data_IF_665067711689
#
_entry.id   IF_665067711689
#
_cell.length_a   1.000
_cell.length_b   1.000
_cell.length_c   1.000
_cell.angle_alpha   90.00
_cell.angle_beta   90.00
_cell.angle_gamma   90.00
#
_symmetry.space_group_name_H-M   'P 1'
#
loop_
_entity.id
_entity.type
_entity.pdbx_description
1 polymer ?
#
# COMPACT_ATOMS: atom_id res chain seq x y z
N UNK A 1 -9.04 -23.65 6.69
CA UNK A 1 -7.75 -22.45 7.50
C UNK A 1 -8.63 -21.69 7.98
N UNK A 2 -7.72 -21.53 9.12
CA UNK A 2 -8.23 -20.65 10.42
C UNK A 2 -8.58 -19.08 10.05
N UNK A 3 -8.08 -18.54 8.76
CA UNK A 3 -8.32 -16.95 8.55
C UNK A 3 -9.02 -16.60 7.20
N UNK A 4 -9.66 -16.01 7.13
CA UNK A 4 -10.08 -15.73 5.40
C UNK A 4 -9.81 -14.52 4.85
N UNK A 5 -9.75 -14.30 3.93
CA UNK A 5 -9.74 -13.33 2.24
C UNK A 5 -10.90 -12.97 1.86
N UNK A 6 -11.69 -11.39 2.32
CA UNK A 6 -12.70 -11.15 1.28
C UNK A 6 -12.52 -10.00 0.79
N UNK A 7 -13.40 -9.30 -0.49
CA UNK A 7 -13.14 -8.05 -0.84
C UNK A 7 -14.83 -7.81 -0.63
N UNK A 8 -14.30 -6.59 0.54
CA UNK A 8 -15.36 -5.92 1.39
C UNK A 8 -14.99 -4.60 1.33
N UNK A 9 -16.12 -3.92 2.22
CA UNK A 9 -15.75 -2.49 2.56
C UNK A 9 -15.66 -3.13 4.70
N UNK A 10 -14.47 -2.32 4.93
CA UNK A 10 -14.21 -2.72 6.13
C UNK A 10 -14.65 -2.23 7.33
N UNK A 11 -15.66 -1.16 6.87
CA UNK A 11 -16.12 -0.56 7.79
C UNK A 11 -17.85 -1.49 8.35
N UNK A 12 -18.01 -2.07 7.01
CA UNK A 12 -19.27 -3.33 7.19
C UNK A 12 -19.42 -4.48 7.55
N UNK A 13 -18.08 -4.66 8.11
CA UNK A 13 -17.87 -6.03 8.57
C UNK A 13 -17.63 -6.24 9.77
N UNK A 14 -18.47 -6.91 10.50
CA UNK A 14 -18.83 -8.02 11.69
C UNK A 14 -17.85 -8.20 12.34
N UNK A 15 -17.17 -7.71 13.47
CA UNK A 15 -15.83 -8.23 13.91
C UNK A 15 -16.10 -7.76 15.39
N UNK A 16 -14.93 -8.83 16.23
CA UNK A 16 -15.21 -8.08 17.44
C UNK A 16 -14.48 -6.57 17.77
N UNK A 17 -12.70 -6.57 16.75
CA UNK A 17 -12.37 -5.35 16.76
C UNK A 17 -11.89 -5.25 14.85
N UNK A 18 -12.05 -4.24 14.57
CA UNK A 18 -11.37 -3.56 13.27
C UNK A 18 -10.31 -3.34 13.35
N UNK A 19 -9.16 -3.11 12.70
CA UNK A 19 -8.05 -2.49 12.41
C UNK A 19 -8.05 -1.33 11.24
N UNK A 20 -7.18 -0.35 12.20
CA UNK A 20 -7.69 0.97 11.12
C UNK A 20 -5.94 1.61 10.67
N UNK A 21 -5.76 1.37 9.54
CA UNK A 21 -4.30 1.92 9.33
C UNK A 21 -4.73 3.75 9.24
N UNK A 22 -4.20 4.02 10.79
CA UNK A 22 -4.22 5.27 11.58
C UNK A 22 -3.11 6.33 10.68
N UNK A 23 -3.44 7.14 10.77
CA UNK A 23 -2.23 8.60 10.78
C UNK A 23 -1.25 8.48 11.81
N UNK A 24 -0.04 8.76 12.29
CA UNK A 24 0.62 8.59 13.28
C UNK A 24 0.57 9.42 14.10
N UNK A 25 -0.08 10.55 13.33
CA UNK A 25 -0.21 11.59 14.56
C UNK A 25 -2.02 11.52 14.60
N UNK A 26 -2.56 12.35 15.74
CA UNK A 26 -4.44 12.84 16.09
C UNK A 26 -4.88 13.17 15.19
N UNK A 27 -4.54 13.06 13.78
CA UNK A 27 -6.01 13.16 12.41
C UNK A 27 -6.60 12.10 11.63
N UNK A 28 -6.89 12.49 11.22
CA UNK A 28 -7.92 11.76 10.11
C UNK A 28 -7.24 11.79 9.35
N UNK A 29 -6.62 10.58 8.46
CA UNK A 29 -6.15 10.53 7.22
C UNK A 29 -7.01 10.19 6.45
N UNK A 30 -6.67 9.12 5.10
CA UNK A 30 -7.07 9.06 3.92
C UNK A 30 -7.53 7.97 3.71
N UNK A 31 -7.99 7.45 2.83
CA UNK A 31 -8.70 5.97 2.77
C UNK A 31 -9.19 5.33 3.59
N UNK A 32 -9.29 4.41 3.82
CA UNK A 32 -9.39 2.96 5.10
C UNK A 32 -9.54 3.99 6.38
N UNK A 33 -8.73 4.96 6.85
CA UNK A 33 -8.17 5.83 7.80
C UNK A 33 -9.82 6.81 7.85
N UNK A 34 -9.79 7.47 6.85
CA UNK A 34 -11.16 8.12 6.69
C UNK A 34 -12.28 7.50 6.96
N UNK A 35 -12.45 6.47 5.92
CA UNK A 35 -13.61 5.74 5.82
C UNK A 35 -14.21 5.74 6.96
N UNK A 36 -13.49 4.94 8.66
CA UNK A 36 -13.56 4.26 9.35
C UNK A 36 -14.16 5.46 10.32
N UNK A 37 -13.17 6.74 10.59
CA UNK A 37 -14.08 7.72 11.18
C UNK A 37 -14.83 8.12 11.00
N UNK A 38 -15.33 8.30 9.28
CA UNK A 38 -16.74 8.95 8.75
C UNK A 38 -17.87 7.97 9.49
N UNK A 39 -17.31 6.31 9.64
CA UNK A 39 -18.73 5.48 9.53
C UNK A 39 -18.76 5.46 11.33
N UNK A 40 -17.81 5.38 12.48
CA UNK A 40 -17.87 5.40 13.28
C UNK A 40 -18.26 6.77 14.40
N UNK A 41 -17.90 8.03 13.55
CA UNK A 41 -18.61 9.18 14.27
C UNK A 41 -17.22 10.28 14.26
N UNK A 42 -16.65 10.52 13.18
CA UNK A 42 -15.38 11.19 13.56
C UNK A 42 -14.82 12.18 14.58
N UNK A 43 -16.19 13.08 15.32
CA UNK A 43 -15.55 13.46 16.14
C UNK A 43 -15.76 13.09 17.26
N UNK A 44 -16.32 11.79 17.87
CA UNK A 44 -16.46 10.92 19.10
C UNK A 44 -15.07 10.09 18.36
N UNK A 45 -14.74 9.13 17.61
CA UNK A 45 -13.43 8.65 17.07
C UNK A 45 -12.18 9.73 17.89
N UNK A 46 -12.56 10.54 16.95
CA UNK A 46 -11.14 11.59 17.27
C UNK A 46 -10.81 12.18 18.53
N UNK A 47 -12.32 12.27 19.38
CA UNK A 47 -11.97 12.51 20.92
C UNK A 47 -10.87 11.40 21.53
N UNK A 48 -11.34 10.18 20.86
CA UNK A 48 -11.14 8.73 21.90
C UNK A 48 -9.36 8.77 21.69
N UNK A 49 -9.07 9.06 19.86
CA UNK A 49 -8.04 8.77 19.54
C UNK A 49 -6.93 9.71 20.18
N UNK A 50 -7.60 10.64 20.57
CA UNK A 50 -6.41 12.04 21.21
C UNK A 50 -6.03 11.26 22.50
N UNK A 51 -6.95 10.74 23.77
CA UNK A 51 -5.86 9.87 24.64
C UNK A 51 -5.03 8.84 24.19
N UNK A 52 -4.89 8.59 22.78
CA UNK A 52 -4.51 6.69 22.80
C UNK A 52 -2.99 7.74 22.25
N UNK A 53 -2.99 9.26 21.67
CA UNK A 53 -1.70 9.90 21.52
C UNK A 53 -1.18 9.68 20.10
N UNK A 54 0.34 9.85 19.92
CA UNK A 54 0.74 9.71 18.59
C UNK A 54 1.57 8.01 18.72
N UNK A 55 1.62 7.39 17.52
CA UNK A 55 1.86 5.91 17.13
C UNK A 55 2.92 6.16 16.40
N UNK A 56 4.03 5.85 16.78
CA UNK A 56 5.59 5.31 15.76
C UNK A 56 4.95 4.59 14.88
N UNK A 57 5.82 3.99 14.06
CA UNK A 57 5.51 3.22 12.87
C UNK A 57 5.40 1.44 13.58
N UNK A 58 4.96 0.57 13.54
CA UNK A 58 4.42 -0.24 13.86
C UNK A 58 4.05 0.03 15.03
N UNK A 59 3.85 0.79 15.79
CA UNK A 59 3.19 1.01 16.93
C UNK A 59 1.47 0.88 16.84
N UNK A 60 0.40 0.31 18.20
CA UNK A 60 -0.58 0.15 17.77
C UNK A 60 -1.73 0.80 19.23
N UNK A 61 -2.58 1.26 19.17
CA UNK A 61 -3.39 1.89 20.35
C UNK A 61 -4.54 1.26 19.80
N UNK A 62 -5.97 1.46 21.04
CA UNK A 62 -7.09 0.94 21.00
C UNK A 62 -7.73 1.97 21.34
N UNK A 63 -9.07 2.02 20.73
CA UNK A 63 -10.16 2.96 20.88
C UNK A 63 -11.67 1.87 21.14
N UNK A 64 -13.17 2.62 21.17
CA UNK A 64 -14.07 1.68 21.53
C UNK A 64 -14.47 2.34 19.87
N UNK A 65 -15.53 1.51 19.20
CA UNK A 65 -15.79 1.07 17.77
C UNK A 65 -17.07 2.17 17.28
N UNK A 66 -17.51 2.65 18.57
CA UNK A 66 -18.86 3.54 18.44
C UNK A 66 -19.80 2.93 17.44
N UNK A 67 -20.35 3.45 16.38
CA UNK A 67 -21.18 3.22 15.26
C UNK A 67 -20.78 1.73 14.10
N UNK A 68 -19.36 1.77 14.27
CA UNK A 68 -19.51 0.48 13.32
C UNK A 68 -19.73 -0.67 14.37
N UNK A 69 -19.89 -1.49 12.83
CA UNK A 69 -20.13 -3.49 13.77
C UNK A 69 -19.33 -4.00 13.99
N UNK A 70 -18.32 -3.76 15.35
CA UNK A 70 -17.53 -3.76 16.47
C UNK A 70 -17.53 -3.43 17.52
N UNK A 71 -16.67 -4.02 18.46
CA UNK A 71 -17.18 -3.29 19.96
C UNK A 71 -15.39 -2.62 19.86
N UNK A 72 -14.44 -2.72 19.33
CA UNK A 72 -13.15 -1.99 19.34
C UNK A 72 -12.53 -1.73 17.90
N UNK A 73 -11.52 -0.29 17.64
CA UNK A 73 -10.91 -0.13 16.56
C UNK A 73 -9.74 -0.24 17.04
N UNK A 74 -8.76 -0.71 16.38
CA UNK A 74 -7.04 -1.10 17.04
C UNK A 74 -6.70 -0.04 15.78
N UNK A 75 -6.06 0.89 16.17
CA UNK A 75 -5.14 1.86 15.48
C UNK A 75 -3.53 1.33 15.15
N UNK A 76 -3.72 1.55 14.44
CA UNK A 76 -2.26 0.90 13.63
C UNK A 76 -1.48 1.61 12.65
N UNK A 77 0.05 2.32 13.47
CA UNK A 77 0.66 2.86 12.74
C UNK A 77 1.43 2.36 11.54
N UNK A 78 1.28 2.34 10.33
CA UNK A 78 1.93 1.25 9.46
C UNK A 78 3.41 2.15 8.56
N UNK A 79 4.34 1.37 8.38
CA UNK A 79 5.68 2.11 7.43
C UNK A 79 5.16 2.78 6.17
N UNK A 80 5.63 4.06 6.22
CA UNK A 80 5.83 4.46 4.69
C UNK A 80 6.99 3.77 3.72
N UNK A 81 6.35 2.82 2.40
CA UNK A 81 7.44 2.03 1.65
C UNK A 81 8.48 3.35 1.18
N UNK A 82 10.07 2.68 1.11
CA UNK A 82 10.78 3.66 0.49
C UNK A 82 11.22 2.77 -0.07
N UNK A 83 12.22 1.85 -0.21
CA UNK A 83 13.05 0.71 -0.97
C UNK A 83 13.13 -0.81 -0.23
N UNK A 84 12.47 -0.78 1.04
CA UNK A 84 12.24 -2.10 1.92
C UNK A 84 13.60 -2.41 2.39
N UNK A 85 14.54 -1.68 2.43
CA UNK A 85 15.41 -1.68 3.08
C UNK A 85 15.80 -0.98 4.65
N UNK A 86 14.30 -0.20 4.93
CA UNK A 86 14.51 0.35 6.26
C UNK A 86 13.51 -0.24 7.19
N UNK A 87 13.64 -1.17 7.50
CA UNK A 87 12.99 -2.14 7.98
C UNK A 87 11.48 -1.81 7.67
N UNK A 88 10.60 -1.71 6.91
CA UNK A 88 9.25 -1.30 6.62
C UNK A 88 8.57 -2.93 6.73
N UNK A 89 9.75 -4.09 6.03
CA UNK A 89 8.42 -5.66 6.18
C UNK A 89 8.50 -5.92 7.99
N UNK A 90 9.47 -5.31 8.47
CA UNK A 90 9.59 -5.90 9.85
C UNK A 90 8.39 -5.26 10.41
N UNK A 91 8.18 -3.41 10.18
CA UNK A 91 7.41 -2.83 10.75
C UNK A 91 6.25 -2.90 10.42
N UNK A 92 5.69 -3.31 9.38
CA UNK A 92 4.58 -4.18 8.68
C UNK A 92 4.22 -4.93 9.77
N UNK A 93 5.24 -6.38 9.72
CA UNK A 93 4.81 -7.01 10.13
C UNK A 93 4.51 -7.04 12.12
N UNK A 94 4.98 -6.18 12.43
CA UNK A 94 5.02 -5.92 14.12
C UNK A 94 3.37 -5.27 14.07
N UNK A 95 2.67 -4.89 13.00
CA UNK A 95 1.23 -3.96 12.91
C UNK A 95 0.84 -4.81 13.16
N UNK A 96 0.93 -5.73 12.35
CA UNK A 96 0.00 -7.11 12.51
C UNK A 96 0.04 -7.86 13.46
N UNK A 97 1.12 -8.22 14.40
CA UNK A 97 1.39 -9.07 15.62
C UNK A 97 1.02 -8.35 17.03
N UNK A 98 1.13 -7.15 16.82
CA UNK A 98 0.85 -6.22 17.82
C UNK A 98 -0.67 -5.76 17.83
N UNK A 99 -1.60 -5.82 16.63
CA UNK A 99 -2.79 -6.00 16.52
C UNK A 99 -3.68 -7.11 17.04
N UNK A 100 -2.66 -8.03 16.71
CA UNK A 100 -3.56 -9.23 17.35
C UNK A 100 -3.22 -9.67 18.44
N UNK A 101 -2.21 -9.59 19.31
CA UNK A 101 -1.83 -9.70 20.24
C UNK A 101 -2.52 -8.63 21.35
N UNK A 102 -3.17 -7.42 20.65
CA UNK A 102 -4.05 -6.48 21.39
C UNK A 102 -5.70 -7.19 21.66
N UNK A 103 -6.03 -7.09 20.10
CA UNK A 103 -7.16 -7.98 20.22
C UNK A 103 -7.63 -9.27 21.41
N UNK A 104 -6.57 -9.88 20.79
CA UNK A 104 -6.82 -10.90 22.15
C UNK A 104 -6.64 -10.61 23.88
N UNK A 105 -5.63 -9.85 24.34
CA UNK A 105 -5.41 -9.08 25.54
C UNK A 105 -7.05 -8.53 25.95
N UNK A 106 -7.77 -8.54 24.76
CA UNK A 106 -9.11 -7.41 25.16
C UNK A 106 -10.51 -8.60 24.99
N UNK A 107 -9.89 -9.27 24.74
CA UNK A 107 -10.78 -10.64 24.57
C UNK A 107 -11.87 -11.09 23.41
N UNK A 108 -11.17 -10.35 22.41
CA UNK A 108 -11.62 -10.65 21.42
C UNK A 108 -11.86 -11.93 20.18
N UNK A 109 -13.12 -12.01 19.87
CA UNK A 109 -12.99 -13.55 19.05
C UNK A 109 -12.63 -13.61 17.92
N UNK A 110 -12.83 -12.52 17.61
CA UNK A 110 -12.38 -12.33 16.02
C UNK A 110 -12.00 -10.77 15.92
N UNK A 111 -11.17 -10.69 14.72
CA UNK A 111 -10.80 -9.16 13.86
C UNK A 111 -10.80 -9.12 12.37
N UNK A 112 -10.89 -8.11 11.95
CA UNK A 112 -10.47 -8.05 10.65
C UNK A 112 -9.50 -6.58 10.59
N UNK A 113 -9.17 -7.00 9.30
CA UNK A 113 -7.67 -6.47 9.22
C UNK A 113 -8.13 -5.72 7.69
N UNK A 114 -7.73 -4.23 7.47
CA UNK A 114 -7.43 -4.29 6.01
C UNK A 114 -5.96 -4.45 5.71
N UNK A 115 -5.85 -4.67 4.09
CA UNK A 115 -4.48 -4.65 3.76
C UNK A 115 -3.46 -3.55 4.13
N UNK A 116 -2.96 -3.51 4.99
CA UNK A 116 -2.34 -2.18 5.77
C UNK A 116 -1.10 -1.68 4.71
N UNK A 117 -0.97 -0.32 4.50
CA UNK A 117 0.17 0.18 4.19
C UNK A 117 -0.03 -0.12 2.52
N UNK A 118 -0.94 -0.28 1.55
CA UNK A 118 -0.41 -0.72 0.69
C UNK A 118 -1.11 0.14 0.05
N UNK A 119 -1.72 1.45 0.47
CA UNK A 119 -2.21 2.64 -0.20
C UNK A 119 -1.63 4.28 -0.67
N UNK A 120 -1.75 5.04 -0.01
CA UNK A 120 -0.90 5.85 0.22
C UNK A 120 0.59 5.80 0.70
N UNK A 121 0.56 5.28 1.38
CA UNK A 121 1.92 4.66 1.78
C UNK A 121 2.78 3.58 0.94
N UNK A 122 2.00 3.15 -0.29
CA UNK A 122 2.70 2.68 -1.29
C UNK A 122 3.23 1.15 -0.94
N UNK A 123 2.80 0.97 -0.34
CA UNK A 123 3.90 -0.74 0.15
C UNK A 123 3.24 -1.81 -0.61
N UNK A 124 4.29 -2.49 -1.07
CA UNK A 124 4.10 -3.37 -2.23
C UNK A 124 2.68 -4.35 -1.74
N UNK A 125 1.43 -4.61 -2.58
CA UNK A 125 0.64 -5.44 -2.52
C UNK A 125 0.85 -6.95 -1.91
N UNK A 126 1.43 -7.41 -3.06
CA UNK A 126 2.13 -8.78 -2.91
C UNK A 126 2.60 -8.93 -2.11
N UNK A 127 3.71 -8.34 -1.28
CA UNK A 127 4.59 -8.50 0.06
C UNK A 127 3.75 -8.20 1.16
N UNK A 128 2.58 -7.26 1.10
CA UNK A 128 1.52 -7.15 2.18
C UNK A 128 0.97 -7.97 2.18
N UNK A 129 0.46 -8.91 1.79
CA UNK A 129 -0.65 -9.81 1.82
C UNK A 129 0.40 -10.75 2.11
N UNK A 130 2.01 -11.12 1.73
CA UNK A 130 2.38 -12.60 2.17
C UNK A 130 2.81 -12.19 3.84
N UNK A 131 3.25 -10.65 4.39
CA UNK A 131 3.23 -10.40 5.73
C UNK A 131 2.12 -10.50 6.32
N UNK A 132 1.01 -10.81 6.19
CA UNK A 132 -0.57 -10.96 7.13
C UNK A 132 -0.63 -12.13 6.90
N UNK A 133 -0.24 -12.96 5.82
CA UNK A 133 -0.49 -14.13 6.03
C UNK A 133 0.06 -15.18 6.58
N UNK A 134 1.77 -14.35 7.18
CA UNK A 134 2.49 -14.84 7.79
C UNK A 134 2.07 -14.88 9.18
N UNK A 135 1.88 -13.25 9.33
CA UNK A 135 1.25 -13.29 10.64
C UNK A 135 0.18 -14.08 11.71
N UNK A 136 -0.72 -13.88 10.53
CA UNK A 136 -1.70 -14.59 11.23
C UNK A 136 -1.72 -16.25 11.52
N UNK A 137 -0.68 -17.14 10.24
CA UNK A 137 -0.83 -18.00 10.50
C UNK A 137 0.35 -18.58 11.59
N UNK A 138 1.47 -17.47 12.01
CA UNK A 138 2.18 -18.10 13.06
C UNK A 138 1.30 -17.38 14.54
N UNK A 139 0.42 -16.31 14.90
CA UNK A 139 -0.65 -16.27 15.89
C UNK A 139 -1.92 -17.66 15.66
N UNK A 140 -2.04 -18.04 15.05
CA UNK A 140 -2.89 -19.17 15.09
C UNK A 140 -2.44 -20.91 15.34
N UNK A 141 -1.01 -20.20 15.50
CA UNK A 141 -0.33 -21.94 15.85
C UNK A 141 -0.76 -21.98 16.90
N UNK A 142 -0.63 -20.59 17.75
CA UNK A 142 -0.95 -20.44 19.64
C UNK A 142 -2.16 -20.18 20.09
N UNK A 143 -2.83 -19.76 19.39
CA UNK A 143 -4.34 -19.03 19.73
C UNK A 143 -5.03 -19.18 18.52
N UNK A 144 -6.45 -19.15 19.17
CA UNK A 144 -7.56 -19.24 18.60
C UNK A 144 -8.62 -17.82 18.13
N UNK A 145 -8.90 -18.02 17.22
CA UNK A 145 -9.36 -16.36 16.51
C UNK A 145 -10.05 -16.45 15.27
N UNK A 146 -10.92 -15.79 15.00
CA UNK A 146 -11.56 -15.66 13.38
C UNK A 146 -11.16 -14.05 13.36
N UNK A 147 -9.91 -14.71 12.01
CA UNK A 147 -8.98 -13.20 11.34
C UNK A 147 -10.12 -13.33 10.31
N UNK A 148 -10.40 -11.89 9.68
CA UNK A 148 -10.15 -11.92 8.08
C UNK A 148 -9.41 -10.41 7.97
N UNK A 149 -8.87 -11.05 6.24
CA UNK A 149 -8.22 -10.07 6.17
C UNK A 149 -9.30 -9.55 5.00
N UNK A 150 -9.37 -8.50 4.95
CA UNK A 150 -10.42 -7.08 3.89
C UNK A 150 -9.55 -6.38 3.20
N UNK A 151 -9.60 -6.92 1.28
CA UNK A 151 -9.21 -6.22 0.70
C UNK A 151 -10.79 -5.19 -0.40
N UNK A 152 -10.38 -3.87 -0.74
CA UNK A 152 -11.21 -3.23 -1.16
C UNK A 152 -10.60 -3.30 -2.45
N UNK A 153 -9.54 -3.20 -3.10
CA UNK A 153 -9.39 -2.69 -5.14
C UNK A 153 -9.39 -3.91 -5.00
N UNK A 154 -9.82 -3.95 -6.91
CA UNK A 154 -9.49 -5.35 -7.62
C UNK A 154 -8.05 -5.94 -7.81
N UNK A 155 -7.41 -4.77 -7.65
CA UNK A 155 -6.02 -6.10 -7.85
C UNK A 155 -5.57 -6.15 -6.10
N UNK A 156 -5.75 -5.69 -5.49
CA UNK A 156 -5.83 -6.64 -4.42
C UNK A 156 -6.64 -7.86 -4.34
N UNK A 157 -7.43 -7.56 -4.69
CA UNK A 157 -8.57 -8.68 -4.64
C UNK A 157 -7.79 -9.83 -5.65
N UNK A 158 -7.41 -9.52 -6.85
CA UNK A 158 -6.42 -10.60 -7.63
C UNK A 158 -5.41 -11.17 -7.05
N UNK A 159 -4.61 -10.52 -6.72
CA UNK A 159 -3.38 -10.51 -6.23
C UNK A 159 -3.80 -11.55 -4.83
N UNK A 160 -4.85 -11.48 -4.04
CA UNK A 160 -5.11 -12.03 -2.80
C UNK A 160 -4.95 -13.98 -3.06
N UNK A 161 -5.79 -13.61 -4.81
CA UNK A 161 -6.07 -15.21 -5.47
C UNK A 161 -5.37 -15.85 -5.46
N UNK A 162 -4.10 -15.35 -5.96
CA UNK A 162 -2.64 -16.19 -6.65
C UNK A 162 -2.15 -16.76 -4.78
N UNK A 163 -2.31 -16.46 -3.54
CA UNK A 163 -2.09 -16.93 -2.51
C UNK A 163 -2.96 -17.57 -1.42
N UNK A 164 -4.32 -17.52 -2.04
CA UNK A 164 -5.51 -17.98 -1.23
C UNK A 164 -6.72 -18.34 -2.13
N UNK A 165 -7.16 -19.50 -1.92
CA UNK A 165 -7.65 -20.15 -3.11
C UNK A 165 -9.38 -19.52 -2.83
N UNK A 166 -9.94 -19.79 -1.69
CA UNK A 166 -11.03 -19.33 -1.32
C UNK A 166 -11.43 -17.79 -1.02
N UNK A 167 -11.14 -16.75 -1.95
CA UNK A 167 -10.92 -15.29 -2.04
C UNK A 167 -12.77 -14.97 -2.42
N UNK A 168 -13.53 -14.79 -1.40
CA UNK A 168 -14.84 -14.16 -2.16
C UNK A 168 -15.16 -12.50 -2.16
N UNK A 169 -15.24 -12.28 -2.77
CA UNK A 169 -16.36 -10.78 -3.51
C UNK A 169 -17.43 -10.83 -2.99
N UNK A 170 -17.80 -9.24 -2.07
CA UNK A 170 -19.16 -9.22 -1.62
C UNK A 170 -19.36 -7.32 -2.02
N UNK A 171 -18.41 -7.11 -2.36
CA UNK A 171 -18.59 -5.77 -3.12
C UNK A 171 -18.26 -5.91 -4.90
N UNK A 172 -18.63 -4.97 -6.01
CA UNK A 172 -18.49 -4.99 -7.20
C UNK A 172 -17.12 -3.67 -7.58
N UNK A 173 -16.82 -3.55 -9.06
CA UNK A 173 -15.95 -2.26 -9.17
C UNK A 173 -16.76 -0.74 -9.39
N UNK A 174 -18.02 -1.08 -9.11
CA UNK A 174 -18.81 0.61 -9.78
C UNK A 174 -19.20 0.87 -8.11
N UNK A 175 -19.33 0.07 -7.13
CA UNK A 175 -19.36 0.24 -5.47
C UNK A 175 -18.08 1.02 -4.85
N UNK A 176 -16.44 0.68 -5.57
CA UNK A 176 -14.94 1.15 -5.17
C UNK A 176 -14.88 1.89 -6.00
N UNK A 177 -15.61 2.15 -7.50
CA UNK A 177 -15.58 3.64 -7.80
C UNK A 177 -16.24 4.79 -7.29
N UNK A 178 -17.71 4.55 -7.38
CA UNK A 178 -18.44 5.12 -6.34
C UNK A 178 -17.80 6.00 -4.66
N UNK A 179 -17.40 4.90 -3.74
CA UNK A 179 -16.53 5.45 -2.59
C UNK A 179 -15.05 6.13 -2.87
N UNK A 180 -14.38 5.94 -3.97
CA UNK A 180 -13.29 6.48 -4.13
C UNK A 180 -13.53 7.86 -4.60
N UNK A 181 -14.49 7.84 -5.41
CA UNK A 181 -15.24 9.37 -5.85
C UNK A 181 -15.60 10.14 -4.38
N UNK A 182 -16.09 9.71 -3.31
CA UNK A 182 -16.80 9.69 -2.61
C UNK A 182 -15.78 10.59 -1.91
N UNK A 183 -14.47 10.05 -1.40
CA UNK A 183 -13.57 10.39 -0.65
C UNK A 183 -12.76 11.57 -1.21
N UNK A 184 -12.29 11.63 -2.49
CA UNK A 184 -12.00 12.97 -3.36
C UNK A 184 -12.45 13.80 -3.32
N UNK A 185 -14.02 14.09 -2.98
CA UNK A 185 -14.93 15.18 -2.95
C UNK A 185 -14.79 15.13 -1.51
N UNK A 186 -14.84 14.60 -0.86
CA UNK A 186 -14.48 14.92 0.46
C UNK A 186 -13.20 15.49 0.60
N UNK A 187 -12.07 15.44 0.46
CA UNK A 187 -11.01 15.86 0.27
C UNK A 187 -10.68 17.16 0.15
N UNK A 188 -11.67 16.90 -1.47
CA UNK A 188 -11.70 18.87 -2.50
C UNK A 188 -12.23 19.93 -1.52
N UNK A 189 -13.18 19.13 -0.79
CA UNK A 189 -14.38 20.34 -0.22
C UNK A 189 -13.80 20.30 1.76
N UNK A 190 -12.32 20.35 2.23
CA UNK A 190 -11.89 20.69 3.12
C UNK A 190 -10.26 21.48 2.98
N UNK A 191 -10.01 21.24 1.82
CA UNK A 191 -9.10 22.21 1.21
C UNK A 191 -9.44 23.78 1.42
N UNK A 192 -10.36 23.85 0.55
CA UNK A 192 -11.16 25.15 0.63
C UNK A 192 -11.69 25.90 2.33
N UNK A 193 -11.32 25.26 3.52
CA UNK A 193 -11.27 25.49 5.41
C UNK A 193 -10.13 25.55 5.87
N UNK A 194 -9.37 25.18 5.50
CA UNK A 194 -7.96 25.32 6.40
C UNK A 194 -6.56 25.72 5.08
N UNK A 195 -6.53 26.91 5.22
CA UNK A 195 -5.21 27.50 5.34
C UNK A 195 -4.64 27.91 6.45
N UNK A 196 -3.82 26.77 6.81
CA UNK A 196 -2.81 26.67 8.71
C UNK A 196 -3.13 25.06 9.07
N UNK A 197 -2.72 23.79 8.23
CA UNK A 197 -2.00 23.41 9.11
C UNK A 197 -0.24 22.67 8.35
N UNK A 198 0.65 23.65 8.92
CA UNK A 198 1.81 23.49 8.22
C UNK A 198 2.20 21.90 8.72
N UNK A 199 2.50 21.03 8.06
CA UNK A 199 3.76 19.82 7.91
C UNK A 199 4.59 20.21 8.92
N UNK A 200 4.86 20.32 10.21
CA UNK A 200 5.86 20.47 10.74
C UNK A 200 7.23 19.22 10.52
N UNK A 201 7.92 19.93 9.81
CA UNK A 201 9.24 19.16 9.26
C UNK A 201 10.25 18.57 9.97
N UNK A 202 9.95 18.36 10.82
CA UNK A 202 10.25 18.22 12.25
C UNK A 202 10.49 16.41 12.23
N UNK A 203 9.53 16.00 11.99
CA UNK A 203 9.20 14.41 12.08
C UNK A 203 9.89 13.87 11.27
N UNK A 204 10.44 14.09 9.83
CA UNK A 204 11.17 13.84 8.69
C UNK A 204 12.40 13.50 8.78
N UNK A 205 12.86 14.70 9.64
CA UNK A 205 14.28 14.81 10.08
C UNK A 205 15.27 13.41 10.56
N UNK A 206 15.15 12.67 10.58
CA UNK A 206 15.38 11.30 10.80
C UNK A 206 16.01 10.31 9.80
N UNK A 207 15.53 10.08 8.73
CA UNK A 207 15.61 9.61 7.41
C UNK A 207 15.56 10.44 6.12
N UNK A 208 16.30 10.63 5.74
CA UNK A 208 16.64 11.34 4.01
C UNK A 208 15.38 11.29 3.57
N UNK A 209 15.05 12.76 3.14
CA UNK A 209 14.13 12.92 1.97
C UNK A 209 14.70 12.51 0.58
N UNK A 210 13.57 12.26 0.03
CA UNK A 210 13.82 11.94 -1.65
C UNK A 210 13.49 13.22 -2.06
N UNK A 211 14.40 13.78 -2.49
CA UNK A 211 14.09 15.27 -3.23
C UNK A 211 13.30 15.42 -4.54
N UNK A 212 12.33 15.09 -4.02
CA UNK A 212 10.94 15.87 -5.47
C UNK A 212 11.52 17.18 -6.16
N UNK A 213 12.21 17.23 -7.16
CA UNK A 213 12.63 18.25 -8.30
C UNK A 213 11.76 19.23 -8.76
N UNK A 214 11.25 20.36 -7.89
CA UNK A 214 10.16 21.42 -8.13
C UNK A 214 10.83 21.82 -10.08
N UNK A 215 10.14 21.42 -11.18
CA UNK A 215 10.08 22.02 -12.34
C UNK A 215 9.95 23.68 -12.21
N UNK A 216 11.09 24.52 -12.26
CA UNK A 216 11.03 25.79 -11.94
C UNK A 216 11.43 26.19 -13.37
N UNK A 217 10.42 26.85 -14.15
CA UNK A 217 10.63 27.91 -15.60
C UNK A 217 12.15 28.79 -15.03
N UNK A 218 12.87 27.93 -16.36
CA UNK A 218 14.26 28.84 -16.78
C UNK A 218 13.64 29.95 -18.01
N UNK A 219 13.80 31.04 -17.78
CA UNK A 219 13.97 32.37 -18.67
C UNK A 219 15.52 32.66 -18.89
N UNK A 220 15.93 33.09 -19.96
CA UNK A 220 17.50 33.01 -20.63
C UNK A 220 17.82 34.38 -20.14
N UNK A 221 19.07 34.01 -19.90
CA UNK A 221 20.47 35.05 -20.82
C UNK A 221 22.32 34.58 -20.77
N UNK A 222 22.74 34.27 -21.61
CA UNK A 222 23.91 34.64 -21.65
C UNK A 222 25.39 34.69 -21.46
N UNK A 223 25.98 34.22 -22.57
CA UNK A 223 27.32 33.86 -23.15
C UNK A 223 28.44 33.28 -22.68
N UNK A 224 28.82 32.17 -23.29
CA UNK A 224 30.35 32.27 -23.38
C UNK A 224 31.62 31.80 -22.86
N UNK A 225 31.70 30.20 -23.11
CA UNK A 225 33.21 30.29 -23.98
C UNK A 225 33.67 28.33 -23.69
N UNK A 226 33.93 27.71 -24.56
CA UNK A 226 34.26 26.44 -24.29
C UNK A 226 35.40 25.86 -23.82
N UNK A 227 35.17 24.54 -23.93
CA UNK A 227 36.67 23.57 -23.89
C UNK A 227 35.89 22.09 -24.01
N UNK A 228 36.23 21.43 -25.14
CA UNK A 228 36.20 20.15 -25.49
C UNK A 228 36.07 19.04 -24.51
N UNK A 229 34.98 18.18 -24.03
CA UNK A 229 35.67 16.81 -23.86
C UNK A 229 34.46 15.93 -24.09
N UNK A 230 34.61 14.81 -24.65
CA UNK A 230 33.60 14.10 -25.51
C UNK A 230 33.12 12.84 -24.39
N UNK A 231 31.57 13.28 -23.95
CA UNK A 231 31.73 12.12 -22.93
C UNK A 231 29.60 11.87 -23.41
N UNK A 232 29.44 10.68 -24.23
CA UNK A 232 28.40 10.16 -24.08
C UNK A 232 27.69 10.08 -23.27
N UNK A 233 26.51 10.83 -22.89
CA UNK A 233 26.07 10.86 -21.78
C UNK A 233 24.29 11.33 -22.30
N UNK A 234 23.41 9.93 -23.35
CA UNK A 234 22.15 10.14 -23.85
C UNK A 234 21.57 10.91 -22.70
N UNK A 235 20.94 12.38 -22.98
CA UNK A 235 19.85 12.86 -21.66
C UNK A 235 18.58 11.88 -21.25
N UNK A 236 18.16 12.04 -20.16
CA UNK A 236 17.52 11.32 -19.21
C UNK A 236 15.96 11.12 -20.11
N UNK A 237 15.74 12.51 -20.51
CA UNK A 237 14.93 12.80 -22.03
C UNK A 237 14.62 11.80 -23.20
N UNK A 238 16.00 11.33 -23.64
CA UNK A 238 16.21 10.65 -24.76
C UNK A 238 15.96 9.17 -23.97
N UNK A 239 16.57 8.35 -22.90
CA UNK A 239 16.36 7.42 -22.40
C UNK A 239 14.50 7.33 -22.08
N UNK A 240 13.72 8.27 -21.77
CA UNK A 240 12.42 8.33 -21.54
C UNK A 240 11.12 8.15 -22.85
N UNK A 241 11.85 8.82 -23.72
CA UNK A 241 11.54 8.68 -24.98
C UNK A 241 11.57 7.44 -25.39
N UNK A 242 12.89 6.59 -25.27
CA UNK A 242 12.69 5.45 -25.45
C UNK A 242 11.90 4.11 -25.10
N UNK A 243 11.83 4.56 -23.70
CA UNK A 243 10.64 3.65 -22.67
C UNK A 243 9.52 3.87 -23.43
N UNK A 244 9.18 4.87 -23.85
CA UNK A 244 7.96 5.31 -24.16
C UNK A 244 7.23 4.29 -25.68
N UNK A 245 8.53 4.21 -26.34
CA UNK A 245 8.15 3.76 -27.93
C UNK A 245 8.70 2.58 -28.50
N UNK A 246 9.21 2.01 -27.83
CA UNK A 246 9.51 0.45 -27.21
C UNK A 246 8.76 -0.18 -26.87
N UNK A 247 8.49 -1.22 -27.79
CA UNK A 247 7.23 -2.49 -27.64
C UNK A 247 7.95 -3.38 -26.21
N UNK A 248 6.99 -3.95 -25.51
CA UNK A 248 7.72 -4.87 -24.14
C UNK A 248 8.54 -6.25 -24.82
N UNK A 249 8.76 -6.66 -25.89
CA UNK A 249 8.96 -7.27 -27.00
C UNK A 249 10.51 -6.96 -26.92
N UNK A 250 10.88 -6.11 -27.63
CA UNK A 250 12.38 -5.17 -27.46
C UNK A 250 12.35 -4.87 -26.28
N UNK A 251 11.97 -4.22 -25.43
CA UNK A 251 13.05 -4.06 -24.01
C UNK A 251 13.19 -5.33 -23.53
N UNK A 252 12.47 -6.29 -23.31
CA UNK A 252 12.46 -7.58 -22.94
C UNK A 252 13.80 -8.61 -24.03
N UNK A 253 13.92 -8.38 -24.76
CA UNK A 253 14.76 -8.26 -25.65
C UNK A 253 16.24 -7.99 -25.47
N UNK A 254 16.26 -6.64 -25.21
CA UNK A 254 17.62 -5.69 -24.64
C UNK A 254 17.88 -6.35 -23.53
N UNK A 255 16.61 -7.01 -22.49
CA UNK A 255 17.29 -7.09 -21.01
C UNK A 255 18.06 -8.06 -20.72
N UNK A 256 17.38 -9.56 -22.24
CA UNK A 256 18.34 -10.64 -22.13
C UNK A 256 19.56 -10.52 -22.60
N UNK A 257 19.69 -9.82 -23.77
CA UNK A 257 21.17 -9.55 -24.58
C UNK A 257 22.10 -8.82 -23.52
N UNK A 258 21.24 -7.67 -22.70
CA UNK A 258 22.45 -7.04 -21.18
C UNK A 258 22.75 -7.68 -20.41
N UNK A 259 22.30 -8.81 -19.55
CA UNK A 259 22.76 -9.63 -18.94
C UNK A 259 22.70 -10.95 -19.48
N UNK A 260 23.41 -10.72 -20.64
CA UNK A 260 24.06 -12.14 -21.22
C UNK A 260 23.09 -13.43 -21.15
N UNK A 261 21.70 -13.49 -21.35
CA UNK A 261 21.14 -14.96 -20.60
C UNK A 261 20.67 -15.53 -21.46
N UNK A 262 20.59 -16.60 -21.54
CA UNK A 262 20.02 -17.39 -22.88
C UNK A 262 18.69 -17.55 -22.87
N UNK A 263 17.55 -17.54 -23.75
CA UNK A 263 16.26 -17.50 -23.97
C UNK A 263 15.72 -18.90 -23.09
N UNK A 264 16.73 -20.29 -22.80
CA UNK A 264 16.17 -21.30 -22.35
C UNK A 264 16.20 -20.96 -20.70
N UNK A 265 17.05 -19.81 -20.29
CA UNK A 265 17.06 -19.68 -18.51
C UNK A 265 15.92 -18.47 -18.24
N UNK A 266 15.87 -17.70 -18.96
CA UNK A 266 14.52 -17.09 -19.01
C UNK A 266 13.41 -17.81 -18.86
N UNK A 267 12.77 -18.42 -19.54
CA UNK A 267 11.42 -18.98 -19.72
C UNK A 267 11.71 -20.19 -18.41
N UNK A 268 12.34 -20.87 -18.45
CA UNK A 268 12.69 -21.63 -17.39
C UNK A 268 12.73 -21.00 -16.04
N UNK A 269 13.16 -19.90 -15.67
CA UNK A 269 13.05 -19.22 -14.41
C UNK A 269 12.15 -18.73 -14.27
N UNK A 270 11.09 -18.14 -15.16
CA UNK A 270 9.91 -17.67 -15.25
C UNK A 270 8.42 -18.72 -15.08
N UNK A 271 9.01 -20.07 -15.42
CA UNK A 271 8.29 -20.91 -15.07
C UNK A 271 7.24 -20.86 -15.87
N UNK A 272 7.75 -20.64 -17.51
CA UNK A 272 6.42 -20.27 -18.75
C UNK A 272 7.38 -21.13 -20.04
N UNK A 273 6.31 -21.64 -20.79
CA UNK A 273 6.42 -22.41 -21.83
C UNK A 273 7.11 -21.54 -22.83
N UNK A 274 8.44 -22.59 -23.64
CA UNK A 274 9.35 -22.12 -24.34
C UNK A 274 7.75 -21.98 -25.95
N UNK A 275 6.99 -22.34 -25.69
CA UNK A 275 6.10 -21.61 -27.23
C UNK A 275 5.19 -20.02 -26.42
N UNK A 276 5.09 -20.08 -25.20
CA UNK A 276 4.37 -18.77 -24.69
C UNK A 276 5.40 -17.66 -24.68
N UNK A 277 7.13 -18.04 -24.50
CA UNK A 277 8.05 -16.87 -24.36
C UNK A 277 8.65 -16.69 -25.59
N UNK A 278 7.77 -17.61 -26.85
CA UNK A 278 8.66 -17.46 -28.12
C UNK A 278 7.56 -16.20 -29.12
N UNK A 279 6.24 -16.40 -28.50
CA UNK A 279 4.86 -15.85 -28.68
C UNK A 279 4.80 -14.43 -27.86
N UNK A 280 5.79 -14.14 -26.78
CA UNK A 280 6.35 -12.79 -25.99
C UNK A 280 7.27 -12.11 -26.86
N UNK A 281 8.29 -12.62 -26.76
CA UNK A 281 9.29 -12.01 -27.77
C UNK A 281 8.68 -11.66 -29.21
N UNK A 282 8.08 -12.00 -29.59
CA UNK A 282 7.09 -12.12 -31.59
C UNK A 282 5.96 -10.87 -31.24
N UNK A 283 6.09 -10.21 -30.02
CA UNK A 283 4.74 -9.37 -29.62
C UNK A 283 3.71 -9.87 -29.64
N UNK A 284 3.43 -10.97 -30.40
CA UNK A 284 1.62 -11.70 -30.24
C UNK A 284 0.74 -12.37 -29.24
N UNK A 285 1.36 -11.59 -28.37
CA UNK A 285 0.31 -11.77 -26.40
C UNK A 285 1.22 -10.88 -25.82
N UNK A 286 0.26 -10.27 -24.93
CA UNK A 286 1.11 -8.86 -24.09
C UNK A 286 0.73 -9.77 -22.95
N UNK A 287 2.31 -9.67 -21.51
CA UNK A 287 2.23 -10.10 -20.28
C UNK A 287 1.00 -9.33 -19.85
N UNK A 288 0.06 -10.43 -18.94
CA UNK A 288 -1.02 -9.92 -18.10
C UNK A 288 -0.85 -9.91 -16.80
#
# INVERSE_FOLDING_TARGET
MPFKIIRSDITKVHADAVVNTANPHVAVGAGVDSAIYAAAGRDRLLKARAKVGTLAAGEVGITKAFDLPARYIIHSSGPAWVDGRHQEPELLRRCYDKALVMAYAHRCKSIAFPLMATGSYGFPKELGIQIAIDAFTSFLQEHEMDITLVVFDDHSYHVSGKWYDDVKSLIDDEYVAEKNLSEYRTLSSYDECQDTARFDEEYLCGQHRPQFMEYGTLAQSGKSSGIHENNSNGSLDDMLKGIYTDSFEKHLQQLINKKRLKNSEVYTAANISKQYFSKLLKGRIKPS
#
